data_IF_536669377169
#
_entry.id   IF_536669377169
#
_cell.length_a   1.000
_cell.length_b   1.000
_cell.length_c   1.000
_cell.angle_alpha   90.00
_cell.angle_beta   90.00
_cell.angle_gamma   90.00
#
_symmetry.space_group_name_H-M   'P 1'
#
loop_
_entity.id
_entity.type
_entity.pdbx_description
1 polymer ?
#
# COMPACT_ATOMS: atom_id res chain seq x y z
N UNK A 1 14.61 -44.01 -15.71
CA UNK A 1 14.41 -41.97 -15.90
C UNK A 1 12.74 -42.19 -16.04
N UNK A 2 12.32 -41.54 -14.79
CA UNK A 2 10.79 -41.25 -15.11
C UNK A 2 10.93 -39.80 -14.57
N UNK A 3 10.08 -39.05 -15.69
CA UNK A 3 9.93 -37.77 -16.41
C UNK A 3 9.15 -37.28 -14.71
N UNK A 4 9.30 -36.36 -13.95
CA UNK A 4 8.71 -36.05 -12.96
C UNK A 4 7.26 -34.72 -13.56
N UNK A 5 6.62 -35.27 -14.63
CA UNK A 5 5.45 -34.86 -14.79
C UNK A 5 4.38 -34.76 -13.72
N UNK A 6 4.36 -32.98 -13.61
CA UNK A 6 3.16 -32.47 -13.08
C UNK A 6 3.09 -32.56 -11.84
N UNK A 7 3.16 -32.13 -10.49
CA UNK A 7 2.35 -32.45 -9.37
C UNK A 7 1.47 -30.71 -10.09
N UNK A 8 -0.10 -31.15 -10.37
CA UNK A 8 -0.72 -30.54 -10.43
C UNK A 8 -1.36 -29.47 -9.16
N UNK A 9 -0.31 -28.46 -9.12
CA UNK A 9 -0.72 -27.25 -8.22
C UNK A 9 -1.54 -26.74 -8.67
N UNK A 10 -2.60 -26.04 -7.61
CA UNK A 10 -3.73 -25.27 -7.63
C UNK A 10 -3.30 -24.11 -8.24
N UNK A 11 -4.08 -23.63 -9.63
CA UNK A 11 -3.92 -22.44 -10.00
C UNK A 11 -4.76 -21.11 -9.89
N UNK A 12 -4.25 -20.34 -9.99
CA UNK A 12 -5.53 -18.14 -9.58
C UNK A 12 -5.59 -18.09 -11.22
N UNK A 13 -6.42 -18.06 -11.78
CA UNK A 13 -6.33 -17.19 -13.04
C UNK A 13 -6.87 -16.09 -13.23
N UNK A 14 -6.35 -14.85 -13.86
CA UNK A 14 -6.76 -13.51 -13.49
C UNK A 14 -8.43 -13.32 -14.66
N UNK A 15 -9.31 -12.78 -13.65
CA UNK A 15 -10.22 -12.64 -14.22
C UNK A 15 -10.38 -11.10 -14.71
N UNK A 16 -10.71 -11.18 -16.07
CA UNK A 16 -10.95 -9.22 -16.58
C UNK A 16 -12.15 -8.66 -15.77
N UNK A 17 -12.08 -7.53 -15.46
CA UNK A 17 -13.06 -7.05 -14.53
C UNK A 17 -13.40 -5.31 -15.68
N UNK A 18 -14.81 -4.74 -15.21
CA UNK A 18 -15.12 -3.89 -16.04
C UNK A 18 -14.51 -2.85 -16.50
N UNK A 19 -12.87 -2.60 -15.82
CA UNK A 19 -12.24 -1.43 -16.34
C UNK A 19 -10.71 -2.25 -17.03
N UNK A 20 -11.33 -2.98 -17.53
CA UNK A 20 -10.14 -3.82 -18.34
C UNK A 20 -8.83 -4.89 -17.15
N UNK A 21 -9.11 -4.30 -16.51
CA UNK A 21 -7.36 -4.88 -15.67
C UNK A 21 -7.98 -6.59 -15.17
N UNK A 22 -6.94 -7.20 -15.48
CA UNK A 22 -6.88 -8.77 -14.89
C UNK A 22 -6.56 -8.99 -13.49
N UNK A 23 -7.49 -9.14 -12.77
CA UNK A 23 -7.60 -9.36 -11.18
C UNK A 23 -7.55 -11.12 -10.59
N UNK A 24 -6.75 -11.51 -9.64
CA UNK A 24 -6.82 -12.40 -9.19
C UNK A 24 -6.82 -12.52 -7.50
N UNK A 25 -7.63 -13.02 -6.97
CA UNK A 25 -7.71 -12.97 -5.07
C UNK A 25 -6.95 -14.56 -4.55
N UNK A 26 -5.96 -14.57 -3.99
CA UNK A 26 -5.70 -15.78 -3.37
C UNK A 26 -6.06 -15.86 -1.88
N UNK A 27 -6.32 -16.79 -1.37
CA UNK A 27 -6.44 -16.65 0.14
C UNK A 27 -5.03 -17.39 0.83
N UNK A 28 -4.54 -16.58 1.64
CA UNK A 28 -3.31 -16.86 2.80
C UNK A 28 -4.03 -17.52 4.04
N UNK A 29 -4.53 -18.17 3.84
CA UNK A 29 -5.14 -17.98 5.69
C UNK A 29 -5.53 -17.26 6.63
N UNK A 30 -6.33 -17.74 7.45
CA UNK A 30 -6.68 -16.98 8.42
C UNK A 30 -7.50 -15.62 8.16
N UNK A 31 -8.16 -15.61 7.43
CA UNK A 31 -8.72 -14.26 6.41
C UNK A 31 -7.64 -13.75 5.54
N UNK A 32 -6.27 -13.76 6.08
CA UNK A 32 -5.38 -12.96 5.11
C UNK A 32 -6.01 -13.48 3.38
N UNK A 33 -5.60 -12.16 2.52
CA UNK A 33 -5.51 -12.76 1.07
C UNK A 33 -4.20 -11.72 0.45
N UNK A 34 -4.59 -12.53 -0.62
CA UNK A 34 -3.48 -11.36 -1.50
C UNK A 34 -4.28 -10.94 -3.08
N UNK A 35 -3.86 -9.68 -3.49
CA UNK A 35 -4.39 -9.20 -4.43
C UNK A 35 -3.81 -8.99 -5.62
N UNK A 36 -3.56 -9.50 -6.48
CA UNK A 36 -2.54 -9.65 -7.74
C UNK A 36 -3.30 -9.08 -8.74
N UNK A 37 -3.22 -7.91 -9.38
CA UNK A 37 -3.23 -6.64 -10.48
C UNK A 37 -1.91 -7.17 -11.93
N UNK A 38 -2.87 -7.41 -12.75
CA UNK A 38 -1.76 -7.36 -14.04
C UNK A 38 -3.04 -6.82 -15.23
N UNK A 39 -2.19 -6.22 -15.99
CA UNK A 39 -2.15 -5.64 -17.20
C UNK A 39 -2.82 -6.66 -18.55
N UNK A 40 -3.07 -8.02 -18.54
CA UNK A 40 -3.04 -9.53 -19.41
C UNK A 40 -3.49 -10.30 -18.50
N UNK A 41 -4.33 -11.05 -19.41
CA UNK A 41 -4.30 -12.62 -18.63
C UNK A 41 -3.07 -13.17 -17.78
N UNK A 42 -2.95 -13.69 -17.49
CA UNK A 42 -2.43 -14.68 -16.60
C UNK A 42 -2.90 -15.78 -15.82
N UNK A 43 -1.91 -16.80 -15.93
CA UNK A 43 -2.09 -18.07 -14.85
C UNK A 43 -1.35 -18.17 -13.87
N UNK A 44 -1.33 -18.30 -12.26
CA UNK A 44 -0.56 -18.42 -11.52
C UNK A 44 -0.44 -19.68 -10.84
N UNK A 45 0.65 -20.43 -10.20
CA UNK A 45 0.81 -21.70 -9.67
C UNK A 45 0.79 -21.07 -8.61
N UNK A 46 -0.37 -21.86 -7.80
CA UNK A 46 -0.12 -21.73 -6.52
C UNK A 46 0.76 -22.44 -5.51
N UNK A 47 1.12 -21.67 -4.67
CA UNK A 47 2.19 -22.48 -3.33
C UNK A 47 1.61 -22.41 -1.62
N UNK A 48 1.88 -22.96 -1.24
CA UNK A 48 1.68 -22.68 0.76
C UNK A 48 2.56 -21.36 1.00
N UNK A 49 1.94 -20.18 1.46
CA UNK A 49 2.68 -19.31 1.90
C UNK A 49 2.90 -18.97 3.10
N UNK A 50 3.48 -17.96 3.69
CA UNK A 50 4.01 -17.87 4.85
C UNK A 50 3.07 -17.78 6.43
N UNK A 51 2.92 -18.31 7.14
CA UNK A 51 1.93 -18.56 7.98
C UNK A 51 1.42 -17.10 8.82
N UNK A 52 0.69 -17.15 9.44
CA UNK A 52 0.03 -15.73 10.09
C UNK A 52 0.96 -15.94 11.46
N UNK A 53 1.15 -14.44 11.93
CA UNK A 53 1.73 -13.88 13.24
C UNK A 53 0.87 -13.41 14.43
N UNK A 54 -0.17 -14.93 15.45
CA UNK A 54 -0.63 -14.56 16.49
C UNK A 54 0.27 -13.42 17.61
N UNK A 55 -1.04 -13.11 18.00
CA UNK A 55 -0.02 -12.89 19.58
C UNK A 55 -0.46 -11.28 20.00
N UNK A 56 -0.77 -10.27 18.96
CA UNK A 56 -0.83 -8.79 19.31
C UNK A 56 -2.06 -8.62 19.98
N UNK A 57 -2.01 -7.46 21.10
CA UNK A 57 -3.24 -6.57 21.61
C UNK A 57 -2.53 -5.38 20.97
N UNK A 58 -3.22 -5.47 19.41
CA UNK A 58 -2.38 -3.62 18.96
C UNK A 58 -3.80 -2.49 19.76
N UNK A 59 -3.07 -1.91 20.23
CA UNK A 59 -4.37 -0.34 20.88
C UNK A 59 -4.23 0.71 20.55
N UNK A 60 -5.01 1.43 20.57
CA UNK A 60 -4.43 3.00 20.32
C UNK A 60 -4.33 3.76 21.92
N UNK A 61 -3.58 4.85 21.98
CA UNK A 61 -3.81 5.14 23.43
C UNK A 61 -3.70 6.78 22.81
N UNK A 62 -4.35 7.99 23.30
CA UNK A 62 -4.44 8.81 23.49
C UNK A 62 -3.58 9.59 23.97
N UNK A 63 -2.87 10.74 23.04
CA UNK A 63 -1.44 11.94 23.48
C UNK A 63 -2.17 13.13 24.43
N UNK A 64 -2.22 13.16 25.89
CA UNK A 64 -3.36 14.34 26.41
C UNK A 64 -3.06 15.34 26.02
N UNK A 65 -1.53 16.02 25.59
CA UNK A 65 -1.35 17.70 25.03
C UNK A 65 -2.27 17.80 24.24
N UNK A 66 -1.96 16.46 22.85
CA UNK A 66 -2.03 17.66 21.52
C UNK A 66 -3.52 16.08 21.19
N UNK A 67 -4.13 14.98 21.35
CA UNK A 67 -5.36 14.43 21.51
C UNK A 67 -5.16 13.76 20.43
N UNK A 68 -3.58 13.29 19.85
CA UNK A 68 -3.45 12.44 18.60
C UNK A 68 -3.34 10.80 19.29
N UNK A 69 -4.35 9.82 18.31
CA UNK A 69 -4.30 8.62 18.40
C UNK A 69 -2.96 7.96 18.40
N UNK A 70 -1.81 7.29 19.22
CA UNK A 70 -0.68 6.92 19.07
C UNK A 70 -1.06 5.28 19.27
N UNK A 71 -0.64 4.78 17.68
CA UNK A 71 -0.82 3.05 17.58
C UNK A 71 0.58 2.12 18.43
N UNK A 72 0.11 1.10 19.55
CA UNK A 72 1.56 0.47 19.74
C UNK A 72 0.67 -1.11 19.32
N UNK A 73 1.55 -1.75 18.72
CA UNK A 73 1.26 -3.24 18.82
C UNK A 73 2.99 -3.87 18.54
N UNK A 74 2.72 -4.61 19.60
CA UNK A 74 4.16 -5.61 20.13
C UNK A 74 4.35 -6.39 18.87
N UNK A 75 3.97 -7.00 18.38
CA UNK A 75 4.05 -8.17 17.03
C UNK A 75 5.13 -7.69 15.80
N UNK A 76 5.07 -6.31 15.71
CA UNK A 76 6.02 -5.48 15.20
C UNK A 76 7.08 -5.76 15.81
N UNK A 77 7.89 -5.95 16.53
CA UNK A 77 9.07 -6.21 17.14
C UNK A 77 9.64 -7.71 16.48
N UNK A 78 8.81 -8.69 15.79
CA UNK A 78 8.99 -9.60 15.26
C UNK A 78 9.41 -9.52 13.83
N UNK A 79 9.45 -8.91 13.23
CA UNK A 79 9.01 -8.30 11.67
C UNK A 79 10.39 -8.44 11.19
N UNK A 80 10.24 -9.51 9.88
CA UNK A 80 11.53 -9.91 8.80
C UNK A 80 12.63 -8.33 9.17
N UNK A 81 13.61 -8.75 9.47
CA UNK A 81 14.64 -7.59 9.04
C UNK A 81 15.74 -7.80 8.35
N UNK A 82 15.41 -7.34 6.79
CA UNK A 82 16.87 -7.43 6.22
C UNK A 82 17.27 -9.07 5.53
N UNK A 83 16.35 -9.61 5.05
CA UNK A 83 16.46 -11.17 4.92
C UNK A 83 17.53 -11.00 3.45
N UNK A 84 18.80 -11.99 3.74
CA UNK A 84 18.98 -12.63 2.69
C UNK A 84 18.23 -12.34 1.18
N UNK A 85 18.48 -11.79 0.46
CA UNK A 85 17.45 -12.07 -1.09
C UNK A 85 16.88 -13.24 -1.13
N UNK A 86 17.21 -14.66 -0.94
CA UNK A 86 16.70 -15.57 -1.36
C UNK A 86 15.64 -15.93 -0.39
N UNK A 87 15.61 -15.52 0.98
CA UNK A 87 14.31 -15.07 1.98
C UNK A 87 13.28 -13.79 1.64
N UNK A 88 13.74 -13.40 0.67
CA UNK A 88 12.67 -12.26 0.65
C UNK A 88 11.56 -12.43 0.49
N UNK A 89 10.82 -12.11 1.11
CA UNK A 89 9.32 -12.66 1.53
C UNK A 89 8.12 -11.87 0.51
N UNK A 90 9.16 -10.97 -0.26
CA UNK A 90 8.07 -10.50 -1.22
C UNK A 90 8.62 -10.87 -3.04
N UNK A 91 9.72 -11.98 -2.59
CA UNK A 91 9.69 -12.61 -3.93
C UNK A 91 8.51 -13.59 -4.48
N UNK A 92 8.44 -13.70 -5.97
CA UNK A 92 8.02 -14.90 -6.36
C UNK A 92 8.22 -16.20 -5.78
N UNK A 93 7.33 -17.32 -5.71
CA UNK A 93 7.57 -18.49 -5.43
C UNK A 93 8.25 -19.06 -6.39
N UNK A 94 9.56 -19.80 -6.48
CA UNK A 94 9.73 -20.50 -7.48
C UNK A 94 9.80 -22.33 -7.12
N UNK A 95 9.65 -22.62 -6.10
CA UNK A 95 9.30 -23.74 -5.33
C UNK A 95 8.30 -24.04 -4.08
N UNK A 96 7.99 -25.06 -3.49
CA UNK A 96 7.77 -25.19 -1.81
C UNK A 96 8.51 -24.97 -0.72
N UNK A 97 9.69 -25.09 -1.15
CA UNK A 97 10.60 -25.41 0.04
C UNK A 97 10.82 -23.86 0.95
N UNK A 98 10.40 -22.52 0.17
CA UNK A 98 11.33 -21.26 0.43
C UNK A 98 9.98 -20.63 0.29
N UNK A 99 9.31 -20.46 1.83
CA UNK A 99 7.58 -19.43 1.72
C UNK A 99 7.77 -18.45 1.60
N UNK A 100 6.77 -17.59 1.14
CA UNK A 100 7.05 -16.24 0.90
C UNK A 100 5.81 -16.02 1.20
N UNK A 101 5.60 -14.66 1.43
CA UNK A 101 3.96 -13.72 1.51
C UNK A 101 3.29 -14.07 0.09
N UNK A 102 3.81 -13.77 -0.93
CA UNK A 102 3.37 -13.40 -2.19
C UNK A 102 3.55 -15.22 -2.69
N UNK A 103 2.72 -16.41 -2.21
CA UNK A 103 2.33 -17.70 -2.83
C UNK A 103 1.84 -18.01 -4.49
N UNK A 104 2.60 -17.43 -5.18
CA UNK A 104 2.37 -17.28 -6.40
C UNK A 104 3.70 -17.46 -7.45
N UNK A 105 3.92 -17.83 -8.54
CA UNK A 105 5.15 -18.41 -8.89
C UNK A 105 5.74 -16.73 -10.25
N UNK A 106 4.49 -16.00 -10.34
CA UNK A 106 4.81 -14.62 -10.87
C UNK A 106 3.90 -13.69 -10.11
N UNK A 107 4.42 -12.47 -10.49
CA UNK A 107 3.01 -11.38 -10.48
C UNK A 107 3.55 -9.81 -11.09
N UNK A 108 3.01 -9.21 -11.19
CA UNK A 108 3.12 -7.91 -11.73
C UNK A 108 2.81 -6.73 -10.63
N UNK A 109 1.51 -6.74 -10.06
CA UNK A 109 1.47 -6.16 -8.92
C UNK A 109 0.70 -6.94 -7.53
N UNK A 110 1.24 -6.74 -6.48
CA UNK A 110 0.38 -7.24 -5.77
C UNK A 110 0.22 -6.97 -3.94
N UNK A 111 -0.87 -6.92 -3.66
CA UNK A 111 -1.42 -6.25 -2.57
C UNK A 111 -1.72 -7.07 -1.70
N UNK A 112 -1.28 -7.46 -0.16
CA UNK A 112 -1.90 -8.17 0.40
C UNK A 112 -1.52 -8.31 2.24
N UNK A 113 -2.20 -8.44 2.98
CA UNK A 113 -2.88 -8.39 4.55
C UNK A 113 -1.15 -9.03 5.10
N UNK A 114 -0.73 -7.41 5.69
CA UNK A 114 0.68 -7.38 6.23
C UNK A 114 0.66 -8.60 7.47
N UNK A 115 1.97 -9.43 7.28
CA UNK A 115 2.04 -10.15 8.46
C UNK A 115 1.92 -9.73 9.89
N UNK A 116 2.95 -8.03 9.75
CA UNK A 116 3.09 -7.75 10.89
C UNK A 116 2.65 -6.72 11.25
N UNK A 117 1.21 -7.06 11.09
CA UNK A 117 0.08 -5.62 11.13
C UNK A 117 0.36 -4.72 12.22
N UNK A 118 0.25 -3.53 12.51
CA UNK A 118 0.20 -2.39 13.31
C UNK A 118 -0.85 -2.49 13.73
N UNK A 119 -2.45 -2.69 13.39
CA UNK A 119 -3.71 -2.83 13.49
C UNK A 119 -3.86 -4.16 13.43
N UNK A 120 -5.29 -4.66 13.87
CA UNK A 120 -6.13 -5.92 13.42
C UNK A 120 -7.42 -5.80 13.14
N UNK A 121 -7.95 -6.62 12.54
CA UNK A 121 -9.03 -6.35 12.02
C UNK A 121 -9.80 -6.72 13.08
N UNK A 122 -9.77 -8.01 13.82
CA UNK A 122 -10.87 -7.90 14.81
C UNK A 122 -9.91 -7.69 16.19
N UNK A 123 -11.19 -6.94 16.66
CA UNK A 123 -10.83 -6.03 17.84
C UNK A 123 -10.60 -6.53 18.98
N UNK A 124 -9.38 -6.56 20.08
CA UNK A 124 -8.86 -7.31 20.86
C UNK A 124 -9.62 -5.94 22.28
N UNK A 125 -9.69 -6.85 23.34
CA UNK A 125 -9.71 -5.77 24.11
C UNK A 125 -8.78 -5.03 24.56
N UNK A 126 -8.40 -3.74 24.67
CA UNK A 126 -7.21 -2.87 25.23
C UNK A 126 -6.68 -3.14 27.00
N UNK A 127 -5.45 -3.21 26.71
CA UNK A 127 -5.00 -2.92 28.32
C UNK A 127 -5.89 -1.63 29.19
N UNK A 128 -5.64 -1.89 30.04
CA UNK A 128 -6.24 -0.84 31.11
C UNK A 128 -4.73 -0.07 31.66
N UNK A 129 -5.03 1.80 31.58
CA UNK A 129 -4.32 2.56 31.40
C UNK A 129 -5.05 3.83 31.81
N UNK A 130 -3.85 4.57 32.61
CA UNK A 130 -4.21 5.89 33.41
C UNK A 130 -4.68 6.93 32.53
N UNK A 131 -5.18 6.48 30.88
CA UNK A 131 -5.72 7.26 29.72
C UNK A 131 -6.43 6.58 28.60
N UNK A 132 -7.12 7.45 27.77
CA UNK A 132 -7.94 6.61 26.89
C UNK A 132 -7.12 5.68 25.69
N UNK A 133 -7.79 4.43 25.96
CA UNK A 133 -7.52 3.49 25.33
C UNK A 133 -8.50 3.14 24.75
N UNK A 134 -7.90 2.44 23.44
CA UNK A 134 -9.42 1.65 22.41
C UNK A 134 -8.69 0.77 21.72
N UNK A 135 -9.64 -0.69 21.22
CA UNK A 135 -8.49 -1.27 20.33
C UNK A 135 -7.87 -1.03 19.33
N UNK A 136 -6.92 -1.41 19.08
CA UNK A 136 -6.23 -1.07 17.48
C UNK A 136 -6.59 -1.54 16.53
N UNK A 137 -8.26 -1.25 16.20
CA UNK A 137 -9.10 -1.81 14.98
C UNK A 137 -8.13 -0.88 13.43
N UNK A 138 -8.25 -1.81 12.50
CA UNK A 138 -8.01 -1.12 11.41
C UNK A 138 -6.85 -2.55 10.15
N UNK A 139 -6.54 -2.10 9.17
CA UNK A 139 -6.68 -3.00 7.83
C UNK A 139 -4.97 -2.86 7.45
N UNK A 140 -4.01 -3.24 7.73
CA UNK A 140 -2.11 -3.18 7.03
C UNK A 140 -1.99 -4.04 6.12
N UNK A 141 -1.78 -3.48 4.85
CA UNK A 141 -1.64 -3.89 4.03
C UNK A 141 -0.19 -3.44 3.06
N UNK A 142 0.35 -4.54 2.51
CA UNK A 142 1.30 -4.08 1.88
C UNK A 142 1.54 -4.58 0.29
N UNK A 143 2.19 -3.14 -0.40
CA UNK A 143 2.00 -3.12 -1.69
C UNK A 143 3.55 -3.37 -2.31
N UNK A 144 3.37 -4.52 -3.37
CA UNK A 144 4.63 -5.15 -3.66
C UNK A 144 4.90 -4.46 -5.27
N UNK A 145 5.62 -3.95 -5.76
CA UNK A 145 5.89 -3.03 -6.81
C UNK A 145 5.65 -3.95 -7.89
N UNK A 146 6.35 -5.11 -8.09
CA UNK A 146 7.48 -5.97 -8.90
C UNK A 146 8.09 -7.18 -8.39
N UNK A 147 7.56 -8.24 -9.44
CA UNK A 147 8.40 -9.68 -8.55
C UNK A 147 9.63 -9.07 -8.94
N UNK A 148 10.34 -8.63 -9.57
CA UNK A 148 12.39 -8.09 -9.41
C UNK A 148 12.09 -7.57 -8.21
N UNK A 149 13.31 -8.41 -7.14
CA UNK A 149 13.90 -8.28 -6.43
C UNK A 149 14.53 -6.63 -6.62
N UNK A 150 15.50 -6.24 -8.03
CA UNK A 150 16.21 -5.42 -8.04
C UNK A 150 14.96 -3.81 -8.54
N UNK A 151 14.17 -4.42 -8.38
CA UNK A 151 13.53 -2.95 -9.57
C UNK A 151 13.37 -1.64 -8.08
N UNK A 152 12.65 -0.55 -8.60
CA UNK A 152 12.56 0.10 -7.49
C UNK A 152 11.17 1.10 -8.41
N UNK A 153 10.32 1.52 -7.54
CA UNK A 153 9.61 2.95 -8.05
C UNK A 153 10.40 3.64 -9.13
N UNK A 154 11.33 3.81 -9.24
CA UNK A 154 12.35 4.84 -10.24
C UNK A 154 12.93 3.92 -11.20
N UNK A 155 12.55 2.65 -11.23
CA UNK A 155 13.12 1.53 -12.50
C UNK A 155 12.52 1.11 -13.06
N UNK A 156 10.70 0.92 -12.23
CA UNK A 156 9.97 0.17 -12.79
C UNK A 156 9.26 0.44 -14.11
N UNK A 157 8.69 0.80 -15.23
CA UNK A 157 8.42 1.00 -16.38
C UNK A 157 7.20 2.17 -16.11
N UNK A 158 6.72 2.86 -16.98
CA UNK A 158 5.46 3.74 -16.49
C UNK A 158 4.36 3.06 -16.90
N UNK A 159 4.25 1.79 -17.68
CA UNK A 159 3.03 1.22 -17.69
C UNK A 159 2.63 0.36 -16.40
N UNK A 160 3.93 0.46 -15.55
CA UNK A 160 3.69 -0.97 -14.27
C UNK A 160 3.42 0.23 -13.31
N UNK A 161 4.09 1.51 -13.16
CA UNK A 161 3.49 2.74 -12.22
C UNK A 161 1.86 3.01 -12.93
N UNK A 162 1.66 2.92 -13.76
CA UNK A 162 0.20 3.26 -13.59
C UNK A 162 -0.53 2.16 -13.37
N UNK A 163 -0.35 0.35 -13.40
CA UNK A 163 -0.82 -0.08 -12.84
C UNK A 163 -0.95 0.08 -11.34
N UNK A 164 0.25 0.36 -10.46
CA UNK A 164 0.37 0.18 -9.45
C UNK A 164 -0.78 1.38 -9.30
N UNK A 165 -0.65 2.77 -9.84
CA UNK A 165 -1.88 3.39 -9.46
C UNK A 165 -3.16 2.99 -9.70
N UNK A 166 -3.80 2.51 -10.37
CA UNK A 166 -4.66 1.64 -10.61
C UNK A 166 -5.22 0.81 -9.42
N UNK A 167 -4.27 -0.09 -9.22
CA UNK A 167 -4.22 -0.93 -7.73
C UNK A 167 -4.61 -0.51 -6.91
N UNK A 168 -3.62 0.97 -6.64
CA UNK A 168 -3.58 1.64 -5.05
C UNK A 168 -5.60 1.96 -5.17
N UNK A 169 -5.93 2.67 -6.49
CA UNK A 169 -7.06 3.60 -6.42
C UNK A 169 -8.06 2.54 -6.51
N UNK A 170 -8.23 1.38 -6.75
CA UNK A 170 -9.28 -0.20 -6.53
C UNK A 170 -9.50 -0.62 -4.59
N UNK A 171 -8.09 -0.54 -4.53
CA UNK A 171 -7.89 -1.14 -3.56
C UNK A 171 -7.86 -0.09 -2.27
N UNK A 172 -7.80 1.37 -2.30
CA UNK A 172 -8.29 2.07 -1.37
C UNK A 172 -10.10 1.98 -1.24
N UNK A 173 -10.63 2.50 -2.50
CA UNK A 173 -11.74 2.21 -2.74
C UNK A 173 -12.60 1.13 -1.95
N UNK A 174 -12.16 -0.57 -2.12
CA UNK A 174 -12.48 -0.95 -1.48
C UNK A 174 -12.68 -1.37 0.09
N UNK A 175 -10.76 -1.07 0.28
CA UNK A 175 -10.77 0.01 1.98
C UNK A 175 -11.94 0.69 2.34
N UNK A 176 -12.22 1.93 1.70
CA UNK A 176 -12.97 2.84 2.20
C UNK A 176 -14.43 2.22 2.55
N UNK A 177 -15.29 1.20 1.90
CA UNK A 177 -16.42 0.46 2.23
C UNK A 177 -16.80 0.27 2.78
N UNK A 178 -15.16 0.07 3.85
CA UNK A 178 -15.61 -0.74 5.29
C UNK A 178 -16.31 0.04 6.22
N UNK A 179 -17.05 0.14 7.04
CA UNK A 179 -17.94 1.00 7.50
C UNK A 179 -16.86 1.02 9.17
N UNK A 180 -16.32 0.36 9.29
CA UNK A 180 -15.47 0.76 10.47
C UNK A 180 -13.83 1.18 10.15
N UNK A 181 -13.36 2.04 8.31
CA UNK A 181 -12.63 2.56 8.03
C UNK A 181 -12.90 3.99 8.08
N UNK A 182 -12.25 5.04 8.75
CA UNK A 182 -12.38 6.29 7.98
C UNK A 182 -11.69 7.01 7.82
N UNK A 183 -10.26 6.66 7.17
CA UNK A 183 -9.13 7.24 6.42
C UNK A 183 -8.47 6.14 6.22
N UNK A 184 -8.10 5.59 4.81
CA UNK A 184 -6.83 5.41 4.07
C UNK A 184 -5.59 5.70 3.37
N UNK A 185 -4.65 5.19 4.07
CA UNK A 185 -3.59 5.77 3.78
C UNK A 185 -2.52 4.95 2.47
N UNK A 186 -2.11 5.11 1.37
CA UNK A 186 -1.33 4.49 1.10
C UNK A 186 0.00 5.09 1.12
N UNK A 187 1.05 4.27 1.44
CA UNK A 187 2.55 5.21 1.38
C UNK A 187 3.99 4.24 0.88
N UNK A 188 5.04 4.59 0.94
CA UNK A 188 6.33 4.06 1.23
C UNK A 188 7.18 5.00 1.75
N UNK A 189 8.16 3.91 2.27
CA UNK A 189 9.28 4.53 2.97
C UNK A 189 10.19 3.62 1.96
N UNK A 190 11.12 4.19 1.54
CA UNK A 190 12.59 4.02 1.27
C UNK A 190 13.94 4.68 1.67
N UNK A 191 14.64 3.28 1.43
CA UNK A 191 15.96 3.41 2.53
C UNK A 191 16.62 2.89 3.97
N UNK A 192 17.63 2.34 3.63
CA UNK A 192 18.04 2.10 5.27
C UNK A 192 17.97 2.55 5.94
N UNK A 193 18.45 3.97 6.06
CA UNK A 193 18.53 5.04 6.71
C UNK A 193 17.18 5.70 7.53
N UNK A 194 16.25 5.13 6.72
CA UNK A 194 15.09 5.72 7.03
C UNK A 194 13.93 4.47 8.10
N UNK A 195 14.65 3.27 7.77
CA UNK A 195 14.12 2.48 8.84
C UNK A 195 13.50 0.86 7.82
N UNK A 196 13.61 1.57 6.86
CA UNK A 196 13.13 0.03 5.73
C UNK A 196 13.94 -0.93 5.90
N UNK A 197 12.77 -2.08 6.21
CA UNK A 197 13.86 -3.70 6.61
C UNK A 197 13.29 -4.56 5.46
N UNK A 198 12.82 -4.26 4.28
CA UNK A 198 13.32 -5.14 3.18
C UNK A 198 13.99 -3.87 2.02
N UNK A 199 14.41 -4.72 1.17
CA UNK A 199 15.27 -4.15 -0.24
C UNK A 199 14.23 -4.28 -1.53
N UNK A 200 13.45 -5.24 -1.43
CA UNK A 200 12.32 -5.38 -1.92
C UNK A 200 11.40 -4.32 -2.25
N UNK A 201 10.89 -3.81 -3.85
CA UNK A 201 9.97 -2.43 -4.23
C UNK A 201 8.84 -3.15 -3.61
N UNK A 202 8.51 -1.67 -2.52
CA UNK A 202 6.93 -1.58 -1.78
C UNK A 202 6.63 -0.56 -1.35
N UNK A 203 5.35 -0.38 -1.09
CA UNK A 203 4.89 0.25 -0.23
C UNK A 203 3.73 -0.34 0.99
N UNK A 204 3.08 0.53 1.28
CA UNK A 204 1.95 -0.46 2.39
C UNK A 204 0.43 0.49 2.13
N UNK A 205 -0.20 0.65 2.66
CA UNK A 205 -1.67 0.62 2.71
C UNK A 205 -2.38 0.74 3.78
N UNK A 206 -2.05 1.70 4.81
CA UNK A 206 -2.93 1.51 6.65
C UNK A 206 -4.57 2.26 6.64
N UNK A 207 -5.38 1.24 6.70
CA UNK A 207 -6.47 1.78 6.61
C UNK A 207 -7.07 1.53 8.19
N UNK A 208 -7.67 2.97 8.63
CA UNK A 208 -7.43 3.56 9.60
C UNK A 208 -9.02 3.72 10.40
N UNK A 209 -9.43 3.65 11.38
CA UNK A 209 -10.52 3.67 12.33
C UNK A 209 -10.78 5.12 12.56
N UNK A 210 -10.19 6.24 11.94
CA UNK A 210 -10.32 7.32 12.55
C UNK A 210 -9.49 8.45 11.56
N UNK A 211 -9.95 9.44 11.39
CA UNK A 211 -9.10 10.29 10.48
C UNK A 211 -7.65 10.76 11.11
N UNK A 212 -6.28 11.11 10.85
CA UNK A 212 -5.19 10.98 11.84
C UNK A 212 -5.69 12.82 11.98
N UNK A 213 -5.06 13.24 12.18
CA UNK A 213 -5.27 14.91 12.98
C UNK A 213 -4.84 16.11 11.93
N UNK A 214 -3.55 15.68 11.49
CA UNK A 214 -3.02 16.30 10.34
C UNK A 214 -3.88 16.31 8.97
N UNK A 215 -4.75 15.50 8.64
CA UNK A 215 -5.70 15.22 7.70
C UNK A 215 -6.61 15.87 7.86
N UNK A 216 -7.13 16.00 9.52
CA UNK A 216 -8.49 16.66 9.74
C UNK A 216 -8.19 18.57 9.26
N UNK A 217 -7.16 18.40 10.04
CA UNK A 217 -6.34 20.05 9.88
C UNK A 217 -6.65 20.32 8.36
N UNK A 218 -5.73 19.47 7.65
CA UNK A 218 -5.92 20.03 5.73
C UNK A 218 -7.17 19.98 5.76
N UNK A 219 -8.04 19.34 5.38
CA UNK A 219 -9.22 19.22 5.19
C UNK A 219 -10.61 20.15 5.71
N UNK A 220 -10.32 20.99 6.94
CA UNK A 220 -10.92 22.18 7.45
C UNK A 220 -10.53 23.69 6.71
N UNK A 221 -9.03 23.63 6.09
CA UNK A 221 -9.06 24.35 5.48
C UNK A 221 -9.25 24.50 3.99
N UNK A 222 -9.81 22.92 3.59
CA UNK A 222 -10.22 23.22 2.00
C UNK A 222 -11.88 23.35 2.38
N UNK A 223 -12.61 23.29 3.50
CA UNK A 223 -13.66 23.53 3.93
C UNK A 223 -14.32 25.57 3.48
N UNK A 224 -12.96 25.80 4.09
CA UNK A 224 -13.24 27.34 4.49
C UNK A 224 -12.72 28.09 2.46
N UNK A 225 -11.78 27.37 2.22
CA UNK A 225 -11.05 28.07 0.98
C UNK A 225 -10.77 27.12 0.33
N UNK A 226 -10.38 26.98 -1.02
CA UNK A 226 -9.40 25.85 -1.63
C UNK A 226 -7.89 26.21 -1.70
N UNK A 227 -7.12 25.94 -0.56
CA UNK A 227 -6.03 26.49 -0.88
C UNK A 227 -5.05 26.28 -2.11
N UNK A 228 -5.20 25.13 -2.61
CA UNK A 228 -4.98 24.60 -4.15
C UNK A 228 -5.38 25.33 -5.34
N UNK A 229 -6.63 25.87 -5.29
CA UNK A 229 -7.17 26.56 -6.69
C UNK A 229 -6.28 27.06 -7.35
N UNK A 230 -6.32 26.97 -8.62
CA UNK A 230 -5.02 27.69 -9.72
C UNK A 230 -3.92 27.36 -9.55
N UNK A 231 -3.43 26.53 -8.48
CA UNK A 231 -1.75 26.27 -8.13
C UNK A 231 -1.34 26.21 -9.45
N UNK A 232 -1.27 25.52 -10.45
CA UNK A 232 -0.67 25.48 -11.30
C UNK A 232 -0.39 26.61 -12.29
N UNK A 233 -1.24 27.45 -12.20
CA UNK A 233 -0.82 29.36 -12.90
C UNK A 233 -0.32 29.77 -12.48
N UNK A 234 -0.54 29.89 -10.83
CA UNK A 234 0.54 30.88 -9.28
C UNK A 234 1.71 30.56 -9.19
N UNK A 235 2.81 29.27 -9.10
CA UNK A 235 3.62 28.65 -8.84
C UNK A 235 4.57 29.32 -9.88
N UNK A 236 5.64 29.61 -9.57
CA UNK A 236 6.75 30.49 -10.09
C UNK A 236 7.64 29.46 -11.01
N UNK A 237 8.01 29.73 -11.94
CA UNK A 237 8.90 28.79 -12.91
C UNK A 237 9.90 27.88 -12.56
N UNK A 238 10.51 28.63 -11.45
CA UNK A 238 11.91 28.13 -11.12
C UNK A 238 11.46 27.05 -9.83
N UNK A 239 10.23 26.64 -9.37
CA UNK A 239 9.83 25.79 -8.47
C UNK A 239 8.78 24.52 -9.34
N UNK A 240 8.63 24.86 -10.77
CA UNK A 240 8.24 23.59 -11.45
C UNK A 240 9.52 22.65 -11.73
N UNK A 241 8.88 21.23 -11.71
CA UNK A 241 10.14 20.58 -12.33
C UNK A 241 9.77 19.40 -13.88
N UNK A 242 8.26 19.11 -13.61
CA UNK A 242 7.34 18.64 -14.56
C UNK A 242 6.43 18.92 -14.73
N UNK A 243 5.79 18.66 -15.96
CA UNK A 243 4.28 19.13 -16.20
C UNK A 243 4.05 18.32 -17.37
N UNK A 244 2.71 17.28 -17.31
CA UNK A 244 2.12 16.99 -18.48
C UNK A 244 0.36 17.29 -18.46
N UNK A 245 0.00 16.75 -19.37
CA UNK A 245 -1.83 17.11 -19.48
C UNK A 245 -2.23 17.12 -18.45
N UNK A 246 -2.11 16.20 -17.57
CA UNK A 246 -2.82 15.41 -16.05
C UNK A 246 -2.38 16.27 -14.43
N UNK A 247 -1.35 16.34 -15.10
CA UNK A 247 -0.31 16.90 -13.53
C UNK A 247 0.59 17.82 -13.91
N UNK A 248 0.82 17.75 -12.64
CA UNK A 248 2.12 19.00 -12.13
C UNK A 248 3.28 18.26 -10.78
N UNK A 249 4.45 18.34 -10.99
CA UNK A 249 5.30 18.05 -10.01
C UNK A 249 6.20 19.01 -9.80
N UNK A 250 6.22 19.96 -8.69
CA UNK A 250 6.36 20.82 -8.17
C UNK A 250 7.27 20.87 -6.79
N UNK A 251 8.45 22.05 -6.44
CA UNK A 251 8.77 22.30 -5.29
C UNK A 251 7.76 23.10 -4.43
N UNK A 252 6.94 22.83 -3.31
CA UNK A 252 6.49 23.67 -2.68
C UNK A 252 6.76 25.27 -2.29
N UNK A 253 6.15 26.20 -2.09
CA UNK A 253 6.70 27.47 -1.70
C UNK A 253 6.52 27.16 -0.23
N UNK A 254 6.04 26.19 0.52
CA UNK A 254 5.96 25.80 1.62
C UNK A 254 6.24 24.76 2.19
N UNK A 255 7.54 23.82 1.54
CA UNK A 255 8.56 22.84 1.33
C UNK A 255 8.99 22.70 2.68
N UNK A 256 8.78 21.47 3.74
CA UNK A 256 8.96 21.47 5.19
C UNK A 256 10.21 20.65 4.99
N UNK A 257 10.88 19.82 4.11
CA UNK A 257 11.47 19.03 3.68
C UNK A 257 13.19 19.28 2.65
N UNK A 258 14.17 19.51 2.50
CA UNK A 258 15.28 19.58 1.64
C UNK A 258 14.37 18.58 0.51
N UNK A 259 14.21 18.62 -0.45
CA UNK A 259 14.10 18.43 -1.90
C UNK A 259 12.51 17.89 -1.44
N UNK A 260 11.69 18.73 -0.99
CA UNK A 260 10.07 18.21 -1.01
C UNK A 260 9.66 18.54 -2.49
N UNK A 261 9.25 17.46 -2.67
CA UNK A 261 8.39 17.62 -3.83
C UNK A 261 7.16 16.81 -3.83
N UNK A 262 6.30 18.19 -4.60
CA UNK A 262 4.35 17.34 -4.57
C UNK A 262 4.00 17.59 -6.16
N UNK A 263 3.38 16.20 -6.10
CA UNK A 263 2.27 15.76 -7.56
C UNK A 263 1.27 15.88 -7.36
N UNK A 264 0.53 16.96 -8.03
CA UNK A 264 -1.23 17.19 -7.97
C UNK A 264 -1.50 17.18 -9.56
N UNK A 265 -2.60 16.31 -9.70
CA UNK A 265 -3.35 16.28 -10.73
C UNK A 265 -4.00 17.77 -10.99
N UNK A 266 -4.18 18.18 -11.96
CA UNK A 266 -4.54 19.47 -12.60
C UNK A 266 -5.90 19.53 -12.12
N UNK A 267 -6.77 18.57 -12.22
CA UNK A 267 -7.86 18.03 -11.95
C UNK A 267 -8.11 18.08 -10.35
N UNK A 268 -9.33 18.65 -9.91
CA UNK A 268 -9.82 18.67 -8.46
C UNK A 268 -10.75 17.62 -8.34
N UNK A 269 -10.18 16.17 -7.54
CA UNK A 269 -10.47 14.95 -7.37
C UNK A 269 -10.34 14.62 -5.48
N UNK A 270 -11.22 14.33 -5.22
CA UNK A 270 -11.39 13.82 -3.83
C UNK A 270 -10.41 12.61 -3.32
N UNK A 271 -9.97 11.85 -4.38
CA UNK A 271 -9.10 10.56 -4.11
C UNK A 271 -8.31 10.08 -5.57
N UNK A 272 -7.31 9.10 -5.67
CA UNK A 272 -6.83 8.32 -6.94
C UNK A 272 -7.72 8.02 -7.68
N UNK A 273 -9.14 7.21 -7.17
CA UNK A 273 -9.91 6.79 -8.40
C UNK A 273 -10.60 7.33 -9.02
N UNK A 274 -11.21 9.04 -8.25
CA UNK A 274 -11.70 9.84 -8.58
C UNK A 274 -10.83 10.46 -10.23
N UNK A 275 -9.40 10.52 -10.26
CA UNK A 275 -8.62 10.71 -11.18
C UNK A 275 -8.92 10.31 -12.53
N UNK A 276 -9.34 8.95 -12.92
CA UNK A 276 -9.61 8.18 -13.93
C UNK A 276 -8.51 7.78 -14.72
N UNK A 277 -8.48 6.43 -15.49
CA UNK A 277 -7.65 5.77 -15.44
C UNK A 277 -6.77 6.36 -16.80
N UNK A 278 -6.77 6.98 -17.73
CA UNK A 278 -6.09 7.83 -18.29
C UNK A 278 -5.12 8.92 -17.97
N UNK A 279 -6.15 9.21 -17.41
CA UNK A 279 -5.09 10.62 -15.99
C UNK A 279 -3.91 9.98 -15.01
N UNK A 280 -4.45 9.17 -14.27
CA UNK A 280 -3.28 8.01 -13.95
C UNK A 280 -2.45 7.88 -14.91
N UNK A 281 -2.54 6.89 -15.81
CA UNK A 281 -1.89 6.59 -16.84
C UNK A 281 -0.65 7.42 -17.09
N UNK A 282 -1.13 9.13 -17.22
CA UNK A 282 -0.14 9.77 -17.95
C UNK A 282 0.75 10.48 -16.75
N UNK A 283 0.32 10.33 -15.74
CA UNK A 283 0.58 10.69 -13.86
C UNK A 283 2.21 9.64 -13.66
N UNK A 284 1.46 8.36 -14.43
CA UNK A 284 2.94 7.18 -14.25
C UNK A 284 4.50 7.72 -14.76
#
# INVERSE_FOLDING_TARGET
>A
MTDPLHEDGATAITSVAADGLYRATVPRGEGRRLYLFSRLARSYRLFDGLPSVTGGSAHFRQHPLTGEWISYSGVRQGRTFLPQTAECPLCAMTSGELKTDIPVDDYEVAIFTNRFAALTEEASPPPDMILETRPGTGICEVVSYSADHQASLSTIEPDRVALLLDALAIRCTELMANADIAYVMPFENRGREIGVTLDHPHGQIYALPHIPDRIKKAADAFRTDDPLAGLSQRLPEQLVLAKNKSGIAFVPPWARYPFEIWIVPHQQVADLAALGAEARADMA
#
